data_IF_277302586817
#
_entry.id   IF_277302586817
#
_cell.length_a   1.000
_cell.length_b   1.000
_cell.length_c   1.000
_cell.angle_alpha   90.00
_cell.angle_beta   90.00
_cell.angle_gamma   90.00
#
_symmetry.space_group_name_H-M   'P 1'
#
loop_
_entity.id
_entity.type
_entity.pdbx_description
1 polymer ?
#
# COMPACT_ATOMS: atom_id res chain seq x y z
N UNK A 1 -39.59 40.15 28.77
CA UNK A 1 -38.98 41.44 29.46
C UNK A 1 -38.09 41.75 28.01
N UNK A 2 -38.70 43.26 27.80
CA UNK A 2 -37.76 44.14 26.55
C UNK A 2 -36.75 44.81 27.53
N UNK A 3 -36.24 44.56 26.17
CA UNK A 3 -34.98 45.61 26.33
C UNK A 3 -34.01 46.13 24.87
N UNK A 4 -34.54 46.87 24.10
CA UNK A 4 -33.94 47.47 22.91
C UNK A 4 -32.83 48.27 23.70
N UNK A 5 -32.26 48.96 23.06
CA UNK A 5 -31.20 50.16 22.70
C UNK A 5 -30.34 50.00 21.72
N UNK A 6 -29.77 50.13 20.57
CA UNK A 6 -29.89 51.60 19.96
C UNK A 6 -28.35 51.80 19.01
N UNK A 7 -29.00 52.49 18.04
CA UNK A 7 -28.08 53.38 16.85
C UNK A 7 -27.71 54.17 17.47
N UNK A 8 -26.09 54.46 17.01
CA UNK A 8 -25.32 55.88 16.87
C UNK A 8 -24.57 55.02 15.12
N UNK A 9 -25.49 56.31 14.57
CA UNK A 9 -24.43 57.00 13.06
C UNK A 9 -23.27 57.99 13.42
N UNK A 10 -22.39 58.03 13.06
CA UNK A 10 -21.45 59.63 13.25
C UNK A 10 -21.12 59.34 11.80
N UNK A 11 -21.44 60.22 10.78
CA UNK A 11 -20.60 60.72 9.23
C UNK A 11 -19.85 61.84 9.44
N UNK A 12 -18.36 61.92 8.84
CA UNK A 12 -18.00 62.81 8.26
C UNK A 12 -16.61 62.47 7.26
N UNK A 13 -16.98 63.04 6.47
CA UNK A 13 -16.68 63.88 5.92
C UNK A 13 -15.40 64.39 5.36
N UNK A 14 -14.98 63.99 3.52
CA UNK A 14 -14.32 64.35 2.73
C UNK A 14 -13.23 65.07 2.52
N UNK A 15 -11.54 64.83 2.58
CA UNK A 15 -10.87 65.87 1.96
C UNK A 15 -10.33 65.42 0.25
N UNK A 16 -10.67 65.83 -0.72
CA UNK A 16 -9.73 65.46 -1.96
C UNK A 16 -8.66 65.74 -2.26
N UNK A 17 -7.87 64.98 -2.90
CA UNK A 17 -6.66 65.32 -3.08
C UNK A 17 -6.22 64.12 -4.22
N UNK A 18 -6.45 65.13 -5.17
CA UNK A 18 -5.97 64.61 -7.06
C UNK A 18 -4.51 64.37 -6.64
N UNK A 19 -3.66 63.37 -7.08
CA UNK A 19 -2.53 62.46 -7.23
C UNK A 19 -2.53 61.50 -8.46
N UNK A 20 -2.33 62.59 -9.57
CA UNK A 20 -2.28 61.48 -10.80
C UNK A 20 -0.51 60.31 -10.49
N UNK A 21 -1.26 59.45 -10.23
CA UNK A 21 0.17 58.27 -10.11
C UNK A 21 0.03 57.51 -11.83
N UNK A 22 0.93 57.41 -12.61
CA UNK A 22 0.46 56.32 -13.63
C UNK A 22 1.39 54.94 -13.26
N UNK A 23 0.68 54.16 -12.81
CA UNK A 23 0.71 52.87 -12.70
C UNK A 23 1.09 51.84 -13.40
N UNK A 24 2.06 51.58 -13.76
CA UNK A 24 1.92 50.59 -15.14
C UNK A 24 2.24 49.36 -14.61
N UNK A 25 0.88 48.98 -14.90
CA UNK A 25 0.54 47.43 -15.14
C UNK A 25 1.11 46.53 -15.45
N UNK A 26 2.12 46.30 -14.54
CA UNK A 26 3.25 44.98 -15.21
C UNK A 26 2.64 43.88 -14.75
N UNK A 27 1.88 42.81 -15.96
CA UNK A 27 1.14 42.02 -16.68
C UNK A 27 2.10 41.02 -16.37
N UNK A 28 1.86 40.35 -14.98
CA UNK A 28 2.88 38.86 -14.21
C UNK A 28 2.04 37.74 -15.16
N UNK A 29 2.67 37.58 -16.21
CA UNK A 29 2.48 36.35 -17.10
C UNK A 29 3.04 35.58 -16.14
N UNK A 30 1.79 34.64 -15.27
CA UNK A 30 1.85 33.44 -15.13
C UNK A 30 1.77 32.53 -16.22
N UNK A 31 3.41 31.97 -16.25
CA UNK A 31 3.94 31.18 -16.73
C UNK A 31 3.00 29.50 -16.10
N UNK A 32 2.15 29.65 -17.06
CA UNK A 32 1.60 27.90 -16.31
C UNK A 32 2.77 26.87 -16.72
N UNK A 33 3.65 26.82 -15.71
CA UNK A 33 4.31 25.47 -16.28
C UNK A 33 3.56 24.03 -16.06
N UNK A 34 3.31 23.93 -16.88
CA UNK A 34 2.84 22.12 -17.39
C UNK A 34 3.54 21.62 -16.40
N UNK A 35 2.83 21.33 -15.12
CA UNK A 35 3.27 20.38 -14.52
C UNK A 35 3.47 18.77 -15.12
N UNK A 36 4.56 18.63 -15.58
CA UNK A 36 4.58 16.67 -15.90
C UNK A 36 3.51 16.00 -15.55
N UNK A 37 3.18 14.90 -15.86
CA UNK A 37 2.65 13.97 -14.38
C UNK A 37 3.69 13.26 -14.01
N UNK A 38 3.35 13.38 -12.74
CA UNK A 38 4.65 12.60 -12.00
C UNK A 38 4.19 10.93 -12.73
N UNK A 39 5.21 10.40 -12.63
CA UNK A 39 4.91 9.14 -13.44
C UNK A 39 4.52 7.76 -12.30
N UNK A 40 3.85 7.43 -12.57
CA UNK A 40 2.65 6.29 -12.06
C UNK A 40 3.78 5.46 -11.13
N UNK A 41 3.67 5.53 -9.87
CA UNK A 41 4.56 4.61 -9.15
C UNK A 41 3.71 3.48 -8.93
N UNK A 42 4.33 2.27 -8.60
CA UNK A 42 3.52 1.10 -8.83
C UNK A 42 2.98 0.72 -7.44
N UNK A 43 1.99 0.69 -6.60
CA UNK A 43 1.38 0.71 -5.00
C UNK A 43 -0.10 -0.24 -4.84
N UNK A 44 0.10 -0.74 -3.99
CA UNK A 44 -1.13 -1.26 -3.51
C UNK A 44 -1.57 -0.36 -1.89
N UNK A 45 -2.60 -0.37 -2.38
CA UNK A 45 -3.45 0.37 -0.64
C UNK A 45 -4.94 -0.03 -0.58
N UNK A 46 -5.17 0.03 1.00
CA UNK A 46 -6.52 -0.24 1.17
C UNK A 46 -6.59 -1.35 2.91
N UNK A 47 -7.54 -1.46 3.07
CA UNK A 47 -8.09 -2.54 3.65
C UNK A 47 -9.20 -3.18 3.82
N UNK A 48 -9.18 -4.55 3.89
CA UNK A 48 -10.18 -5.14 3.79
C UNK A 48 -10.08 -6.76 4.43
N UNK A 49 -10.97 -6.84 4.66
CA UNK A 49 -11.92 -8.54 5.47
C UNK A 49 -11.48 -9.26 4.76
N UNK A 50 -11.39 -10.67 5.25
CA UNK A 50 -11.91 -11.56 4.33
C UNK A 50 -12.33 -13.20 5.28
N UNK A 51 -12.61 -14.03 4.38
CA UNK A 51 -13.13 -15.02 4.45
C UNK A 51 -12.08 -16.51 4.03
N UNK A 52 -11.74 -17.67 4.86
CA UNK A 52 -10.51 -18.45 4.35
C UNK A 52 -11.81 -19.31 3.81
N UNK A 53 -11.56 -19.67 2.19
CA UNK A 53 -12.31 -20.53 1.60
C UNK A 53 -12.37 -22.22 2.28
N UNK A 54 -11.45 -22.50 2.93
CA UNK A 54 -10.92 -23.70 2.83
C UNK A 54 -10.89 -24.35 4.44
N UNK A 55 -11.63 -23.20 5.57
CA UNK A 55 -11.32 -23.43 6.63
C UNK A 55 -12.74 -22.22 7.40
N UNK A 56 -13.73 -22.68 7.61
CA UNK A 56 -15.09 -22.09 8.21
C UNK A 56 -15.09 -21.99 9.28
N UNK A 57 -14.99 -20.34 10.10
CA UNK A 57 -14.86 -20.06 11.52
C UNK A 57 -15.50 -19.16 11.50
N UNK A 58 -15.66 -18.55 12.88
CA UNK A 58 -16.43 -17.43 13.12
C UNK A 58 -15.23 -16.27 13.46
N UNK A 59 -13.65 -16.36 13.03
CA UNK A 59 -12.72 -15.70 13.20
C UNK A 59 -13.03 -14.17 12.03
N UNK A 60 -12.59 -12.98 12.46
CA UNK A 60 -12.51 -11.92 10.99
C UNK A 60 -11.14 -11.57 11.19
N UNK A 61 -10.99 -11.67 9.91
CA UNK A 61 -9.07 -11.38 9.63
C UNK A 61 -9.29 -10.15 8.27
N UNK A 62 -7.75 -9.57 8.41
CA UNK A 62 -8.14 -8.85 8.26
C UNK A 62 -6.71 -8.37 7.78
N UNK A 63 -6.06 -7.06 6.61
CA UNK A 63 -4.88 -7.02 6.40
C UNK A 63 -5.39 -5.44 5.51
N UNK A 64 -3.91 -4.83 6.21
CA UNK A 64 -3.94 -3.06 5.60
C UNK A 64 -2.72 -2.89 4.76
N UNK A 65 -2.82 -2.79 3.74
CA UNK A 65 -1.93 -2.64 2.87
C UNK A 65 -1.36 -1.19 2.85
N UNK A 66 -0.17 -0.64 2.91
CA UNK A 66 0.30 0.91 2.73
C UNK A 66 1.75 0.70 1.85
N UNK A 67 1.70 -0.07 0.71
CA UNK A 67 3.29 -0.43 -0.03
C UNK A 67 3.36 0.38 -1.50
N UNK A 68 4.59 0.58 -1.75
CA UNK A 68 5.06 1.26 -2.65
C UNK A 68 6.09 0.89 -3.43
N UNK A 69 6.19 0.69 -4.89
CA UNK A 69 7.98 0.32 -5.50
C UNK A 69 8.55 1.68 -4.95
N UNK A 70 9.97 1.19 -4.71
CA UNK A 70 11.26 2.40 -4.17
C UNK A 70 12.36 1.41 -5.27
N UNK A 71 12.51 0.79 -6.64
CA UNK A 71 13.19 0.82 -7.32
C UNK A 71 14.28 0.62 -7.00
N UNK A 72 15.58 -0.16 -6.86
CA UNK A 72 16.80 0.15 -6.44
C UNK A 72 17.44 0.52 -5.48
N UNK A 73 16.50 0.68 -4.26
CA UNK A 73 16.49 1.64 -3.12
C UNK A 73 17.43 0.85 -1.72
N UNK A 74 17.53 -0.67 -2.32
CA UNK A 74 17.91 -2.00 -0.81
C UNK A 74 19.12 -1.99 -1.17
N UNK A 75 20.32 -1.72 -0.92
CA UNK A 75 21.63 -2.98 -1.10
C UNK A 75 21.37 -4.16 -0.80
N UNK A 76 21.81 -5.22 -1.64
CA UNK A 76 21.61 -6.68 -0.50
C UNK A 76 23.02 -7.26 -1.21
N UNK A 77 23.26 -8.54 -0.19
CA UNK A 77 24.44 -8.90 -0.80
C UNK A 77 25.16 -9.92 -2.02
N UNK A 78 25.91 -9.37 -2.87
CA UNK A 78 25.89 -9.43 -4.46
C UNK A 78 25.21 -8.71 -4.84
N UNK A 79 24.01 -7.47 -4.75
CA UNK A 79 23.40 -6.94 -5.43
C UNK A 79 23.31 -5.57 -4.71
N UNK A 80 24.84 -4.93 -4.94
CA UNK A 80 25.00 -3.70 -4.45
C UNK A 80 23.85 -2.01 -4.86
N UNK A 81 23.33 -2.75 -6.34
CA UNK A 81 22.21 -1.73 -6.67
C UNK A 81 20.70 -1.86 -6.46
N UNK A 82 20.87 -2.79 -5.14
CA UNK A 82 19.28 -3.20 -5.40
C UNK A 82 18.63 -3.99 -6.13
N UNK A 83 17.21 -4.22 -5.90
CA UNK A 83 16.65 -4.84 -7.22
C UNK A 83 15.33 -3.88 -7.45
N UNK A 84 15.08 -4.32 -9.04
CA UNK A 84 13.99 -3.55 -9.71
C UNK A 84 12.48 -3.45 -9.02
N UNK A 85 12.61 -4.66 -8.01
CA UNK A 85 11.39 -4.61 -7.22
C UNK A 85 11.49 -4.20 -6.11
N UNK A 86 12.52 -3.71 -5.62
CA UNK A 86 12.28 -3.22 -4.12
C UNK A 86 11.25 -2.39 -3.65
N UNK A 87 10.47 -2.10 -2.44
CA UNK A 87 9.68 -1.80 -2.51
C UNK A 87 9.99 -1.26 -0.73
N UNK A 88 8.66 -0.29 -0.63
CA UNK A 88 8.80 0.65 1.11
C UNK A 88 7.65 0.61 1.53
N UNK A 89 6.91 0.69 2.95
CA UNK A 89 5.83 1.06 3.32
C UNK A 89 5.32 -0.60 4.34
N UNK A 90 4.24 -0.46 4.73
CA UNK A 90 3.27 -1.07 5.66
C UNK A 90 2.30 -2.12 5.43
N UNK A 91 2.66 -3.19 6.17
CA UNK A 91 1.35 -4.24 6.39
C UNK A 91 1.41 -4.17 7.93
N UNK A 92 -0.46 -4.02 7.53
CA UNK A 92 -1.11 -4.53 9.44
C UNK A 92 -1.59 -5.50 8.96
N UNK A 93 -1.52 -6.81 10.00
CA UNK A 93 -2.70 -8.37 10.26
C UNK A 93 -3.03 -7.56 10.97
N UNK A 94 -4.81 -7.84 10.99
CA UNK A 94 -5.59 -8.23 12.09
C UNK A 94 -6.39 -9.89 12.12
N UNK A 95 -6.06 -10.23 13.19
CA UNK A 95 -6.87 -11.45 13.35
C UNK A 95 -7.68 -11.14 14.79
N UNK A 96 -9.46 -11.69 14.86
CA UNK A 96 -10.05 -11.47 15.89
C UNK A 96 -10.11 -13.35 16.00
N UNK A 97 -10.07 -13.81 16.86
CA UNK A 97 -10.49 -15.11 17.07
C UNK A 97 -11.75 -15.14 18.23
N UNK A 98 -12.73 -15.53 17.25
CA UNK A 98 -14.09 -15.83 17.94
C UNK A 98 -14.45 -17.04 19.16
N UNK A 99 -13.48 -17.95 19.00
CA UNK A 99 -12.94 -19.11 20.53
C UNK A 99 -12.30 -18.06 21.36
N UNK A 100 -11.72 -17.25 21.33
CA UNK A 100 -10.91 -17.13 22.56
C UNK A 100 -11.27 -15.52 22.72
N UNK A 101 -11.69 -14.60 22.31
CA UNK A 101 -12.47 -13.48 22.20
C UNK A 101 -11.57 -12.47 22.13
N UNK A 102 -10.03 -12.66 21.27
CA UNK A 102 -9.38 -12.02 21.46
C UNK A 102 -8.79 -11.53 20.04
N UNK A 103 -8.17 -10.28 19.77
CA UNK A 103 -7.66 -9.92 18.74
C UNK A 103 -5.81 -9.98 18.32
N UNK A 104 -5.88 -11.12 17.84
CA UNK A 104 -3.66 -10.81 17.77
C UNK A 104 -3.52 -9.39 16.57
N UNK A 105 -2.67 -9.16 16.60
CA UNK A 105 -2.14 -8.09 15.49
C UNK A 105 -0.38 -8.24 14.93
N UNK A 106 -0.29 -8.03 14.10
CA UNK A 106 1.31 -7.92 13.43
C UNK A 106 1.23 -6.31 12.14
N UNK A 107 2.23 -5.81 12.69
CA UNK A 107 3.06 -5.11 11.54
C UNK A 107 4.29 -5.58 10.78
N UNK A 108 4.24 -5.49 9.57
CA UNK A 108 5.83 -5.87 8.60
C UNK A 108 5.92 -4.47 8.25
N UNK A 109 7.46 -4.50 7.59
CA UNK A 109 8.03 -3.82 6.96
C UNK A 109 7.68 -4.09 5.58
N UNK A 110 7.03 -3.19 4.62
CA UNK A 110 6.90 -4.07 2.87
C UNK A 110 8.78 -4.06 2.54
N UNK A 111 9.08 -4.99 1.79
CA UNK A 111 10.48 -5.55 1.01
C UNK A 111 10.35 -5.77 -0.66
N UNK A 112 9.37 -6.12 -0.82
CA UNK A 112 8.67 -6.40 -2.13
C UNK A 112 7.72 -5.57 -2.79
N UNK A 113 7.73 -5.80 -3.73
CA UNK A 113 6.53 -4.82 -4.63
C UNK A 113 6.20 -5.38 -5.89
N UNK A 114 5.65 -5.99 -6.60
CA UNK A 114 5.36 -6.67 -7.95
C UNK A 114 4.00 -6.22 -8.81
N UNK A 115 3.63 -5.83 -9.69
CA UNK A 115 2.31 -5.23 -9.98
C UNK A 115 2.32 -5.76 -11.41
N UNK A 116 0.65 -6.41 -11.44
CA UNK A 116 -0.23 -6.06 -12.78
C UNK A 116 -1.20 -5.21 -13.31
N UNK A 117 -1.72 -5.23 -14.08
CA UNK A 117 -3.12 -4.61 -14.02
C UNK A 117 -3.97 -5.17 -13.25
N UNK A 118 -4.45 -4.61 -12.20
CA UNK A 118 -5.31 -4.90 -11.02
C UNK A 118 -4.52 -5.94 -10.14
N UNK A 119 -3.68 -6.31 -10.07
CA UNK A 119 -2.75 -6.96 -9.04
C UNK A 119 -1.85 -6.63 -8.53
N UNK A 120 -1.44 -7.08 -7.13
CA UNK A 120 -0.10 -6.97 -6.68
C UNK A 120 0.34 -8.53 -6.13
N UNK A 121 1.75 -8.59 -6.49
CA UNK A 121 2.50 -9.48 -5.23
C UNK A 121 3.05 -8.62 -4.31
N UNK A 122 3.21 -8.44 -2.81
CA UNK A 122 4.20 -8.02 -1.89
C UNK A 122 4.66 -9.04 -1.02
N UNK A 123 5.94 -8.75 -0.17
CA UNK A 123 6.36 -9.19 1.05
C UNK A 123 6.86 -8.26 1.95
N UNK A 124 6.60 -8.68 3.00
CA UNK A 124 6.91 -7.93 4.44
C UNK A 124 7.66 -8.49 5.19
N UNK A 125 8.60 -8.32 6.29
CA UNK A 125 9.55 -8.67 7.06
C UNK A 125 8.49 -8.59 8.36
N UNK A 126 8.04 -8.89 9.25
CA UNK A 126 7.28 -9.05 10.46
C UNK A 126 8.55 -8.05 11.32
N UNK A 127 7.70 -6.77 12.12
CA UNK A 127 8.66 -6.20 13.07
C UNK A 127 8.09 -5.99 14.50
N UNK A 128 7.10 -6.33 14.40
CA UNK A 128 5.85 -6.39 15.70
C UNK A 128 4.68 -7.42 15.61
N UNK A 129 4.89 -8.03 16.93
CA UNK A 129 3.49 -8.47 17.09
C UNK A 129 2.96 -8.18 18.17
N UNK A 130 1.50 -8.30 18.64
CA UNK A 130 0.94 -8.04 19.85
C UNK A 130 1.00 -9.10 20.87
N UNK A 131 1.11 -8.79 21.69
CA UNK A 131 1.10 -10.19 23.23
C UNK A 131 0.24 -11.08 23.13
N UNK A 132 0.78 -12.26 22.97
CA UNK A 132 0.42 -13.91 22.73
C UNK A 132 -0.19 -14.51 20.96
N UNK A 133 0.56 -13.67 20.19
CA UNK A 133 0.70 -13.68 18.75
C UNK A 133 1.62 -14.42 18.25
N UNK A 134 1.39 -15.44 17.23
CA UNK A 134 2.52 -16.47 16.68
C UNK A 134 3.54 -15.49 16.86
N UNK A 135 4.88 -16.32 17.01
CA UNK A 135 6.49 -16.07 17.04
C UNK A 135 7.01 -15.70 15.75
N UNK A 136 6.25 -14.63 14.85
CA UNK A 136 6.95 -14.24 13.72
C UNK A 136 7.78 -13.65 13.43
N UNK A 137 8.12 -12.48 14.46
CA UNK A 137 8.87 -11.32 14.08
C UNK A 137 10.55 -12.05 13.56
N UNK A 138 10.58 -10.81 12.47
CA UNK A 138 11.78 -11.42 11.66
C UNK A 138 11.60 -12.09 10.56
N UNK A 139 10.06 -13.11 10.52
CA UNK A 139 9.74 -14.14 9.24
C UNK A 139 9.24 -12.59 7.91
N UNK A 140 9.87 -13.16 7.10
CA UNK A 140 8.92 -12.40 5.79
C UNK A 140 7.50 -13.41 5.63
N UNK A 141 6.73 -12.98 5.23
CA UNK A 141 5.81 -13.23 5.08
C UNK A 141 5.32 -12.18 3.75
N UNK A 142 4.06 -13.14 3.03
CA UNK A 142 4.13 -12.80 1.62
C UNK A 142 1.91 -12.87 1.10
N UNK A 143 1.50 -11.46 0.55
CA UNK A 143 0.29 -11.43 0.29
C UNK A 143 0.49 -11.12 -1.21
N UNK A 144 -0.56 -11.55 -1.71
CA UNK A 144 -1.02 -10.97 -3.45
C UNK A 144 -2.59 -10.61 -2.88
N UNK A 145 -2.53 -9.82 -4.12
CA UNK A 145 -4.10 -9.05 -4.36
C UNK A 145 -4.54 -9.18 -5.49
N UNK A 146 -5.76 -9.23 -5.67
CA UNK A 146 -6.49 -9.02 -7.31
C UNK A 146 -7.44 -7.77 -6.39
N UNK A 147 -7.20 -6.85 -7.02
CA UNK A 147 -8.59 -5.70 -6.98
C UNK A 147 -9.06 -5.97 -7.75
N UNK A 148 -10.25 -6.15 -7.93
CA UNK A 148 -11.79 -6.57 -8.52
C UNK A 148 -12.38 -5.23 -8.87
N UNK A 149 -12.38 -4.09 -8.54
CA UNK A 149 -12.59 -3.04 -8.90
C UNK A 149 -13.42 -2.10 -8.63
N UNK A 150 -14.05 -0.76 -8.34
CA UNK A 150 -15.21 -0.15 -7.48
C UNK A 150 -16.58 -1.21 -7.91
N UNK A 151 -17.08 -2.04 -7.15
CA UNK A 151 -18.43 -2.13 -7.11
C UNK A 151 -19.29 -1.41 -7.04
N UNK A 152 -19.23 -0.39 -7.68
CA UNK A 152 -20.19 0.62 -8.06
C UNK A 152 -21.21 0.36 -8.85
N UNK A 153 -22.46 -0.62 -7.95
CA UNK A 153 -23.72 -1.28 -8.32
C UNK A 153 -24.51 -0.09 -8.59
N UNK A 154 -24.92 0.14 -9.89
CA UNK A 154 -25.62 1.50 -10.26
C UNK A 154 -27.16 0.01 -10.06
N UNK A 155 -27.45 -0.03 -8.64
CA UNK A 155 -28.51 -0.86 -8.09
C UNK A 155 -29.39 -0.10 -7.24
N UNK A 156 -30.42 0.97 -7.89
CA UNK A 156 -31.22 1.38 -6.55
C UNK A 156 -31.70 0.25 -5.66
N UNK A 157 -31.03 0.45 -4.20
CA UNK A 157 -31.60 -0.56 -3.52
C UNK A 157 -29.77 -0.68 -2.49
N UNK A 158 -30.24 0.06 -1.41
CA UNK A 158 -28.73 0.07 -0.76
C UNK A 158 -28.40 -0.90 -0.11
N UNK A 159 -27.58 -2.16 -0.67
CA UNK A 159 -26.90 -2.99 -0.60
C UNK A 159 -25.75 -3.19 -0.53
N UNK A 160 -24.86 -2.73 0.40
CA UNK A 160 -23.42 -3.16 0.57
C UNK A 160 -22.71 -4.13 -0.73
N UNK A 161 -22.58 -3.32 -1.72
CA UNK A 161 -22.03 -4.66 -2.58
C UNK A 161 -20.83 -5.45 -2.30
N UNK A 162 -20.76 -6.32 -2.36
CA UNK A 162 -19.40 -7.17 -1.77
C UNK A 162 -18.60 -6.98 -2.97
N UNK A 163 -17.63 -7.04 -2.56
CA UNK A 163 -16.39 -6.30 -3.12
C UNK A 163 -15.73 -7.89 -3.90
N UNK A 164 -15.15 -7.71 -5.09
CA UNK A 164 -15.10 -8.65 -5.96
C UNK A 164 -13.60 -8.90 -5.71
N UNK A 165 -13.04 -8.25 -4.72
CA UNK A 165 -11.22 -8.34 -4.73
C UNK A 165 -11.03 -9.75 -3.82
N UNK A 166 -9.52 -10.18 -3.89
CA UNK A 166 -9.11 -11.17 -2.92
C UNK A 166 -7.92 -10.92 -2.99
N UNK A 167 -8.01 -11.61 -1.52
CA UNK A 167 -6.52 -11.63 -1.08
C UNK A 167 -5.77 -13.18 -0.67
N UNK A 168 -4.22 -13.27 -1.31
CA UNK A 168 -3.94 -14.59 -0.49
C UNK A 168 -2.36 -14.23 -0.19
N UNK A 169 -2.12 -15.22 0.90
CA UNK A 169 -0.90 -14.95 2.14
C UNK A 169 -0.25 -16.21 2.17
N UNK A 170 1.05 -16.71 2.52
CA UNK A 170 2.24 -17.39 2.45
C UNK A 170 1.63 -18.52 4.12
N UNK A 171 0.53 -18.50 4.72
CA UNK A 171 0.96 -18.95 6.23
C UNK A 171 -0.89 -19.44 6.08
N UNK A 172 -0.77 -19.75 7.62
CA UNK A 172 -1.78 -20.87 8.41
C UNK A 172 -2.38 -22.13 6.99
N UNK A 173 -1.60 -22.53 6.54
CA UNK A 173 -1.71 -24.11 5.89
C UNK A 173 -1.36 -24.14 4.45
N UNK A 174 -0.73 -23.07 4.06
CA UNK A 174 -0.83 -22.96 2.58
C UNK A 174 0.64 -22.99 1.94
N UNK A 175 1.30 -22.77 3.28
CA UNK A 175 2.72 -22.84 2.69
C UNK A 175 3.64 -23.55 3.78
N UNK A 176 3.33 -25.01 3.72
CA UNK A 176 4.04 -26.30 4.34
C UNK A 176 4.87 -26.76 4.03
N UNK A 177 5.83 -27.23 4.72
CA UNK A 177 6.97 -27.98 4.16
C UNK A 177 6.36 -29.71 3.89
N UNK A 178 6.54 -30.38 3.33
CA UNK A 178 6.16 -31.71 3.20
C UNK A 178 7.11 -33.36 4.31
N UNK A 179 7.39 -32.34 5.44
CA UNK A 179 8.42 -33.02 6.43
C UNK A 179 7.30 -33.87 7.40
N UNK A 180 6.01 -33.41 7.21
CA UNK A 180 5.47 -34.20 8.37
C UNK A 180 6.11 -33.65 9.89
N UNK A 181 6.49 -32.78 10.34
CA UNK A 181 7.01 -32.39 11.71
C UNK A 181 5.45 -31.76 12.21
N UNK A 182 5.72 -32.01 13.49
CA UNK A 182 4.45 -31.54 14.26
C UNK A 182 5.20 -30.55 15.46
N UNK A 183 4.18 -29.69 15.42
CA UNK A 183 3.66 -28.97 14.39
C UNK A 183 4.02 -29.20 13.07
N UNK A 184 2.81 -28.49 12.45
CA UNK A 184 3.51 -28.56 10.91
C UNK A 184 4.35 -27.09 10.96
N UNK A 185 5.69 -27.12 9.76
CA UNK A 185 6.60 -26.03 9.37
C UNK A 185 6.28 -25.70 8.45
N UNK A 186 6.35 -24.26 8.32
CA UNK A 186 6.27 -23.51 7.02
C UNK A 186 7.17 -23.09 6.68
N UNK A 187 7.37 -23.22 4.97
CA UNK A 187 8.40 -22.94 4.21
C UNK A 187 8.71 -21.43 4.35
N UNK A 188 10.35 -20.76 4.56
CA UNK A 188 10.51 -19.55 4.43
C UNK A 188 10.05 -18.83 3.22
N UNK A 189 9.50 -17.66 2.93
CA UNK A 189 8.95 -17.24 2.24
C UNK A 189 10.28 -16.31 1.28
N UNK A 190 10.75 -16.48 -0.10
CA UNK A 190 11.61 -15.60 -0.51
C UNK A 190 10.95 -14.37 -0.52
N UNK A 191 11.92 -13.62 -1.50
CA UNK A 191 11.16 -11.91 -1.68
C UNK A 191 9.91 -11.88 -2.83
N UNK A 192 9.34 -10.94 -2.93
CA UNK A 192 7.75 -11.33 -4.08
C UNK A 192 7.61 -12.71 -4.34
N UNK A 193 7.34 -13.32 -3.45
CA UNK A 193 6.78 -14.73 -3.10
C UNK A 193 5.31 -15.07 -2.25
N UNK A 194 4.07 -15.01 -3.16
CA UNK A 194 2.93 -15.48 -2.81
C UNK A 194 1.97 -16.01 -3.32
N UNK A 195 1.20 -16.91 -2.66
CA UNK A 195 0.40 -18.06 -3.41
C UNK A 195 -0.51 -16.98 -4.03
N UNK A 196 -1.38 -17.11 -5.00
CA UNK A 196 -2.03 -16.73 -5.77
C UNK A 196 -3.72 -15.76 -4.66
N UNK A 197 -3.99 -15.01 -4.94
CA UNK A 197 -5.18 -14.07 -4.79
C UNK A 197 -6.28 -15.30 -4.33
N UNK A 198 -6.54 -16.18 -3.20
CA UNK A 198 -7.73 -17.09 -2.81
C UNK A 198 -8.79 -17.12 -2.08
N UNK A 199 -8.48 -16.09 -1.32
CA UNK A 199 -9.34 -15.68 -0.13
C UNK A 199 -10.24 -14.10 -0.64
N UNK A 200 -11.81 -14.73 -0.63
CA UNK A 200 -12.87 -13.33 -1.12
C UNK A 200 -12.99 -12.54 0.00
N UNK A 201 -12.51 -11.30 -0.27
CA UNK A 201 -12.79 -10.31 0.71
C UNK A 201 -13.97 -10.10 0.98
N UNK A 202 -14.65 -9.94 1.99
CA UNK A 202 -15.96 -9.64 2.47
C UNK A 202 -16.42 -8.10 2.83
N UNK A 203 -15.45 -7.70 3.43
CA UNK A 203 -15.68 -5.76 3.78
C UNK A 203 -14.52 -5.23 3.12
N UNK A 204 -14.79 -3.67 2.41
CA UNK A 204 -13.48 -2.76 2.18
C UNK A 204 -13.09 -3.31 1.21
N UNK A 205 -11.49 -3.02 0.59
CA UNK A 205 -11.41 -3.81 -0.58
C UNK A 205 -9.94 -3.01 -0.64
N UNK A 206 -9.19 -3.41 -1.90
CA UNK A 206 -7.99 -3.00 -2.52
C UNK A 206 -7.71 -1.78 -3.58
N UNK A 207 -6.90 -0.84 -3.61
CA UNK A 207 -6.36 -0.17 -5.02
C UNK A 207 -5.09 -0.55 -5.27
N UNK A 208 -4.95 -1.09 -6.96
CA UNK A 208 -3.60 -1.27 -7.86
C UNK A 208 -3.49 -0.15 -8.11
N UNK A 209 -2.53 0.41 -8.27
CA UNK A 209 -1.62 1.46 -9.29
C UNK A 209 -0.38 0.35 -9.81
N UNK A 210 -0.77 -0.08 -11.11
CA UNK A 210 0.03 -0.59 -11.88
C UNK A 210 1.54 0.27 -12.64
N UNK A 211 2.61 0.00 -12.63
CA UNK A 211 3.22 0.20 -13.14
C UNK A 211 4.82 -0.74 -13.54
N UNK A 212 5.37 -0.58 -14.86
CA UNK A 212 6.22 -1.33 -15.20
C UNK A 212 7.61 -1.48 -14.26
N UNK A 213 8.43 -2.21 -14.35
CA UNK A 213 9.31 -2.64 -13.37
C UNK A 213 10.23 -1.66 -14.37
N UNK A 214 11.58 -1.10 -13.57
CA UNK A 214 12.23 0.46 -14.13
C UNK A 214 13.38 -1.10 -14.62
N UNK A 215 14.21 -0.18 -15.77
CA UNK A 215 15.52 -0.53 -15.99
C UNK A 215 16.61 -0.94 -15.32
N UNK A 216 17.59 -1.19 -14.96
CA UNK A 216 18.47 -1.23 -14.03
C UNK A 216 19.27 0.09 -14.74
N UNK A 217 18.95 1.18 -13.31
CA UNK A 217 20.40 2.40 -13.82
C UNK A 217 22.01 1.69 -14.36
N UNK A 218 22.32 3.17 -15.00
CA UNK A 218 23.47 2.25 -15.70
C UNK A 218 24.31 2.22 -14.83
N UNK A 219 25.44 1.11 -14.95
CA UNK A 219 26.61 0.55 -14.36
C UNK A 219 27.72 1.80 -14.51
N UNK A 220 28.16 2.21 -12.96
CA UNK A 220 29.46 3.25 -13.28
C UNK A 220 30.30 2.82 -13.91
N UNK A 221 30.95 3.92 -14.49
CA UNK A 221 31.36 3.71 -16.00
C UNK A 221 33.02 3.37 -15.11
N UNK A 222 33.80 1.86 -15.57
CA UNK A 222 34.52 1.30 -14.86
C UNK A 222 34.44 0.40 -13.65
N UNK A 223 33.28 0.14 -13.75
CA UNK A 223 33.15 -2.03 -13.20
C UNK A 223 33.30 -2.60 -13.90
N UNK A 224 34.76 -3.18 -14.23
CA UNK A 224 35.00 -4.74 -15.40
C UNK A 224 33.66 -5.70 -14.73
N UNK A 225 32.70 -5.78 -15.23
CA UNK A 225 31.99 -7.47 -15.34
C UNK A 225 32.81 -8.47 -15.06
N UNK A 226 32.34 -9.14 -13.65
CA UNK A 226 33.37 -10.35 -13.58
C UNK A 226 33.15 -11.38 -15.11
N UNK A 227 34.31 -11.55 -15.54
CA UNK A 227 33.97 -12.64 -16.81
C UNK A 227 33.42 -13.78 -15.97
N UNK A 228 32.11 -14.46 -16.93
CA UNK A 228 31.65 -15.59 -16.20
C UNK A 228 32.67 -16.72 -16.65
N UNK A 229 31.77 -17.94 -15.98
CA UNK A 229 32.92 -18.58 -15.48
C UNK A 229 32.68 -19.51 -17.25
N UNK A 230 33.89 -19.92 -17.35
CA UNK A 230 33.94 -20.67 -19.12
C UNK A 230 33.37 -21.48 -19.18
N UNK A 231 32.61 -22.03 -20.34
CA UNK A 231 32.33 -23.16 -20.59
C UNK A 231 33.24 -24.46 -20.43
N UNK A 232 32.77 -24.95 -19.28
CA UNK A 232 33.41 -26.88 -19.52
C UNK A 232 33.08 -27.44 -20.79
#
# INVERSE_FOLDING_TARGET
>A
MTSRIERRTQAAIAVLGAGFALAGAAVAASADQERKPRPVRASVVGSAEFVLPYHQDKDVRSFTFDAQAAPYSRPLPGIPGGLPTDARGTVKVSHYSAERDITYTSKGRVDCLVTGVRTATLTAVITEVSPGGPPIVGKRVGFSVHDGGDSKGEGEGGGKGRSKDRVGFSWNGVNLLPKGTTPPEEAPVGTCMAPAPYAPVTEGGYVVAHAELPSPPPSPKGSTEPAGPAPK
#
